data_IF_588296712930
#
_entry.id   IF_588296712930
#
_cell.length_a   1.000
_cell.length_b   1.000
_cell.length_c   1.000
_cell.angle_alpha   90.00
_cell.angle_beta   90.00
_cell.angle_gamma   90.00
#
_symmetry.space_group_name_H-M   'P 1'
#
loop_
_entity.id
_entity.type
_entity.pdbx_description
1 polymer ?
#
# COMPACT_ATOMS: atom_id res chain seq x y z
N UNK A 1 -24.25 34.32 23.57
CA UNK A 1 -23.41 32.98 22.99
C UNK A 1 -24.41 32.66 22.05
N UNK A 2 -23.27 32.68 20.57
CA UNK A 2 -23.86 32.04 19.41
C UNK A 2 -23.82 30.54 18.99
N UNK A 3 -24.73 30.06 18.39
CA UNK A 3 -25.14 28.36 18.73
C UNK A 3 -23.84 28.14 17.59
N UNK A 4 -23.47 27.05 17.74
CA UNK A 4 -23.19 25.70 16.86
C UNK A 4 -24.24 25.00 15.90
N UNK A 5 -24.51 25.69 15.28
CA UNK A 5 -25.82 24.45 14.41
C UNK A 5 -25.20 24.04 13.03
N UNK A 6 -23.97 25.01 12.53
CA UNK A 6 -23.06 24.99 11.54
C UNK A 6 -21.39 24.81 11.24
N UNK A 7 -21.20 24.26 10.58
CA UNK A 7 -19.36 24.31 10.56
C UNK A 7 -19.47 22.74 10.61
N UNK A 8 -18.12 22.19 10.01
CA UNK A 8 -18.08 21.29 9.87
C UNK A 8 -16.69 21.31 11.12
N UNK A 9 -16.35 20.97 12.07
CA UNK A 9 -15.94 20.58 12.84
C UNK A 9 -14.52 19.18 12.35
N UNK A 10 -13.30 19.88 12.35
CA UNK A 10 -12.12 18.88 12.27
C UNK A 10 -11.02 18.83 12.98
N UNK A 11 -11.25 17.49 13.55
CA UNK A 11 -10.24 16.98 14.51
C UNK A 11 -9.18 16.33 14.07
N UNK A 12 -7.71 16.65 13.58
CA UNK A 12 -6.23 16.26 13.12
C UNK A 12 -5.56 15.99 14.29
N UNK A 13 -4.87 14.62 14.02
CA UNK A 13 -3.53 14.51 15.14
C UNK A 13 -2.19 14.56 13.88
N UNK A 14 -1.63 15.50 14.63
CA UNK A 14 0.04 15.83 13.67
C UNK A 14 0.90 15.05 14.63
N UNK A 15 2.16 14.52 13.43
CA UNK A 15 3.27 14.28 14.05
C UNK A 15 4.01 14.92 14.80
N UNK A 16 5.53 14.54 15.08
CA UNK A 16 6.45 15.59 16.02
C UNK A 16 6.86 16.57 14.63
N UNK A 17 6.84 16.07 13.33
CA UNK A 17 7.47 16.79 12.41
C UNK A 17 6.46 17.91 11.70
N UNK A 18 5.37 18.10 12.53
CA UNK A 18 3.73 18.48 12.00
C UNK A 18 3.23 18.39 10.58
N UNK A 19 3.57 16.94 10.18
CA UNK A 19 2.47 16.15 9.23
C UNK A 19 1.15 15.75 10.10
N UNK A 20 0.23 15.34 9.14
CA UNK A 20 -1.02 15.12 9.70
C UNK A 20 -0.89 13.22 9.32
N UNK A 21 -1.07 12.97 11.09
CA UNK A 21 -1.30 11.15 10.60
C UNK A 21 -2.76 10.91 10.94
N UNK A 22 -3.78 12.17 11.03
CA UNK A 22 -5.14 11.04 10.56
C UNK A 22 -6.21 12.03 11.18
N UNK A 23 -7.05 11.91 11.40
CA UNK A 23 -8.64 12.35 12.07
C UNK A 23 -9.33 11.91 12.89
N UNK A 24 -9.60 12.17 14.08
CA UNK A 24 -10.23 11.50 14.77
C UNK A 24 -11.96 12.15 14.71
N UNK A 25 -13.11 11.33 14.93
CA UNK A 25 -14.30 11.58 14.63
C UNK A 25 -14.27 12.82 15.47
N UNK A 26 -15.58 13.85 14.85
CA UNK A 26 -15.60 14.87 15.60
C UNK A 26 -17.59 14.82 15.67
N UNK A 27 -17.93 15.45 16.50
CA UNK A 27 -19.36 15.23 17.31
C UNK A 27 -20.29 17.29 17.69
N UNK A 28 -21.23 17.03 16.64
CA UNK A 28 -22.03 18.11 17.22
C UNK A 28 -22.86 18.53 18.50
N UNK A 29 -22.76 16.85 19.26
CA UNK A 29 -23.59 17.22 20.04
C UNK A 29 -22.92 18.11 21.16
N UNK A 30 -23.68 19.15 21.88
CA UNK A 30 -23.30 19.65 23.16
C UNK A 30 -23.41 19.18 24.25
N UNK A 31 -21.75 19.16 24.52
CA UNK A 31 -21.02 19.32 26.32
C UNK A 31 -19.68 18.56 26.42
N UNK A 32 -19.46 18.06 26.98
CA UNK A 32 -18.45 16.77 26.79
C UNK A 32 -18.59 15.92 25.52
N UNK A 33 -17.70 15.87 24.67
CA UNK A 33 -16.84 14.76 23.52
C UNK A 33 -16.04 14.01 24.00
N UNK A 34 -15.93 12.67 24.07
CA UNK A 34 -15.04 11.73 24.23
C UNK A 34 -14.70 10.90 23.09
N UNK A 35 -13.10 11.38 22.39
CA UNK A 35 -12.89 10.42 21.74
C UNK A 35 -11.74 9.79 21.45
N UNK A 36 -11.39 8.43 20.89
CA UNK A 36 -10.28 7.89 21.07
C UNK A 36 -9.30 8.21 19.26
N UNK A 37 -8.20 8.33 19.68
CA UNK A 37 -7.00 8.25 18.69
C UNK A 37 -6.61 7.10 18.53
N UNK A 38 -6.54 6.14 17.51
CA UNK A 38 -6.14 4.77 17.43
C UNK A 38 -4.64 4.94 17.58
N UNK A 39 -3.40 5.82 17.42
CA UNK A 39 -2.50 6.00 17.72
C UNK A 39 -1.05 4.88 16.80
N UNK A 40 -2.45 4.31 15.30
CA UNK A 40 -1.69 4.01 14.53
C UNK A 40 -1.68 4.60 12.99
N UNK A 41 -0.40 4.58 12.33
CA UNK A 41 0.02 5.30 11.15
C UNK A 41 -1.35 4.51 9.92
N UNK A 42 -1.58 5.09 9.22
CA UNK A 42 -2.16 4.37 8.09
C UNK A 42 -1.66 3.38 7.69
N UNK A 43 -2.58 1.61 7.36
CA UNK A 43 -2.48 0.62 6.55
C UNK A 43 -1.44 0.69 5.70
N UNK A 44 -0.52 0.08 5.48
CA UNK A 44 0.38 -0.33 3.81
C UNK A 44 -0.87 -0.43 3.21
N UNK A 45 -0.54 -0.18 1.93
CA UNK A 45 -0.87 -0.62 0.56
C UNK A 45 -0.58 -1.59 0.61
N UNK A 46 -1.87 -2.65 -0.21
CA UNK A 46 -1.77 -4.11 -0.52
C UNK A 46 -2.26 -4.26 -1.30
N UNK A 47 -1.94 -5.41 -2.63
CA UNK A 47 -2.36 -5.54 -3.93
C UNK A 47 -3.91 -6.34 -3.49
N UNK A 48 -4.76 -6.55 -3.92
CA UNK A 48 -5.88 -7.16 -4.36
C UNK A 48 -5.18 -8.87 -4.45
N UNK A 49 -5.37 -9.89 -3.80
CA UNK A 49 -5.63 -10.97 -4.13
C UNK A 49 -6.88 -12.04 -3.92
N UNK A 50 -6.66 -13.04 -4.01
CA UNK A 50 -8.01 -14.25 -3.22
C UNK A 50 -7.79 -14.35 -2.15
N UNK A 51 -6.75 -14.26 -1.23
CA UNK A 51 -6.55 -14.51 0.41
C UNK A 51 -6.63 -12.64 0.69
N UNK A 52 -7.60 -12.71 1.89
CA UNK A 52 -7.34 -11.74 3.06
C UNK A 52 -5.66 -11.60 3.75
N UNK A 53 -5.03 -10.27 3.01
CA UNK A 53 -3.96 -9.85 4.10
C UNK A 53 -4.00 -9.37 5.37
N UNK A 54 -4.81 -10.21 6.43
CA UNK A 54 -5.08 -9.54 7.44
C UNK A 54 -4.04 -9.01 8.33
N UNK A 55 -2.62 -9.65 8.21
CA UNK A 55 -1.61 -9.42 8.64
C UNK A 55 -1.16 -7.57 8.68
N UNK A 56 -1.33 -7.25 7.71
CA UNK A 56 -1.60 -5.59 7.13
C UNK A 56 -2.69 -4.94 6.91
N UNK A 57 -3.93 -5.67 8.02
CA UNK A 57 -5.03 -4.82 8.18
C UNK A 57 -4.76 -3.22 8.75
N UNK A 58 -3.84 -3.09 9.56
CA UNK A 58 -3.24 -2.19 10.62
C UNK A 58 -1.92 -1.60 10.28
N UNK A 59 -2.12 0.11 10.07
CA UNK A 59 -0.58 0.50 10.07
C UNK A 59 -0.01 0.31 12.01
N UNK A 60 1.64 0.60 11.75
CA UNK A 60 2.14 0.20 12.90
C UNK A 60 1.82 1.65 13.94
N UNK A 61 1.71 1.25 15.38
CA UNK A 61 1.84 2.32 16.04
C UNK A 61 3.10 3.01 15.97
N UNK A 62 2.69 4.50 16.35
CA UNK A 62 3.57 5.91 16.24
C UNK A 62 4.51 5.63 17.53
N UNK A 63 5.77 6.36 17.89
CA UNK A 63 6.56 5.86 18.58
C UNK A 63 6.24 6.84 19.94
N UNK A 64 6.96 6.59 21.05
CA UNK A 64 6.66 7.77 22.11
C UNK A 64 7.17 8.69 21.76
N UNK A 65 6.31 9.98 22.17
CA UNK A 65 6.94 11.52 21.81
C UNK A 65 5.86 12.35 22.11
N UNK A 66 6.15 13.43 21.41
CA UNK A 66 5.30 14.61 21.55
C UNK A 66 4.43 14.48 20.43
N UNK A 67 3.30 15.14 20.33
CA UNK A 67 2.35 15.07 18.99
C UNK A 67 1.20 16.77 19.01
N UNK A 68 0.54 16.65 17.81
CA UNK A 68 -0.04 18.04 18.19
C UNK A 68 -1.84 17.63 17.91
N UNK A 69 -2.80 17.99 18.70
CA UNK A 69 -3.95 17.77 18.49
C UNK A 69 -4.28 19.39 17.84
N UNK A 70 -4.70 19.35 16.71
CA UNK A 70 -5.43 20.57 15.84
C UNK A 70 -6.83 20.43 15.54
N UNK A 71 -7.41 21.20 16.61
CA UNK A 71 -9.34 21.33 16.00
C UNK A 71 -9.32 22.35 15.20
N UNK A 72 -9.94 22.17 14.28
CA UNK A 72 -10.29 23.38 13.10
C UNK A 72 -11.91 23.61 13.05
N UNK A 73 -12.28 24.78 13.34
CA UNK A 73 -13.71 25.05 13.52
C UNK A 73 -14.09 26.34 12.80
N UNK A 74 -15.10 26.49 11.93
CA UNK A 74 -14.71 27.80 11.19
C UNK A 74 -13.36 28.15 10.58
N UNK A 75 -12.75 29.26 11.12
CA UNK A 75 -11.85 29.85 10.58
C UNK A 75 -10.99 29.25 12.46
N UNK A 76 -11.57 29.37 13.36
CA UNK A 76 -10.83 29.54 14.60
C UNK A 76 -9.83 28.31 14.69
N UNK A 77 -8.58 27.95 15.07
CA UNK A 77 -7.62 26.50 14.93
C UNK A 77 -7.49 26.51 16.72
N UNK A 78 -7.25 25.62 16.87
CA UNK A 78 -6.88 25.02 18.37
C UNK A 78 -6.11 24.04 18.28
N UNK A 79 -4.52 24.59 19.24
CA UNK A 79 -3.73 23.24 19.22
C UNK A 79 -3.72 22.78 20.63
N UNK A 80 -2.92 21.91 20.98
CA UNK A 80 -2.79 21.03 22.40
C UNK A 80 -2.15 19.93 21.89
N UNK A 81 -1.34 19.83 22.76
CA UNK A 81 0.61 18.86 22.79
C UNK A 81 -0.56 17.64 23.55
N UNK A 82 -0.38 16.67 22.75
CA UNK A 82 -0.64 15.68 23.01
C UNK A 82 0.92 14.61 23.40
N UNK A 83 1.00 13.86 25.17
CA UNK A 83 2.16 13.43 24.97
C UNK A 83 1.74 11.78 24.78
N UNK A 84 2.50 11.25 23.66
CA UNK A 84 2.49 9.38 23.75
C UNK A 84 3.73 9.31 24.52
N UNK A 85 3.46 8.24 25.73
CA UNK A 85 4.01 7.64 26.58
C UNK A 85 3.89 6.15 25.96
N UNK A 86 5.20 5.45 26.56
CA UNK A 86 5.40 3.59 26.49
C UNK A 86 4.12 3.22 27.81
N UNK A 87 3.98 2.36 27.09
CA UNK A 87 2.79 1.62 27.95
C UNK A 87 3.99 1.10 29.60
N UNK A 88 3.78 1.99 30.00
CA UNK A 88 5.14 0.93 31.73
C UNK A 88 4.50 0.07 32.25
N UNK A 89 3.95 -1.24 31.51
CA UNK A 89 3.95 -2.79 31.89
C UNK A 89 4.55 -3.48 30.77
N UNK A 90 5.23 -2.49 29.44
CA UNK A 90 6.12 -3.14 28.71
C UNK A 90 7.46 -3.32 29.35
N UNK A 91 7.89 -4.38 29.27
CA UNK A 91 9.96 -4.30 29.27
C UNK A 91 10.93 -4.00 28.06
N UNK A 92 10.45 -3.86 27.33
CA UNK A 92 11.10 -3.80 25.89
C UNK A 92 11.34 -1.95 26.07
N UNK A 93 13.05 -2.09 25.54
CA UNK A 93 13.41 -0.47 25.92
C UNK A 93 12.72 0.45 24.12
N UNK A 94 12.87 1.82 24.53
CA UNK A 94 12.41 2.57 23.63
C UNK A 94 13.64 2.37 22.62
N UNK A 95 14.88 1.39 22.58
CA UNK A 95 15.54 1.08 21.10
C UNK A 95 15.12 0.00 20.77
N UNK A 96 14.48 -1.06 21.46
CA UNK A 96 13.77 -2.48 20.92
C UNK A 96 12.62 -1.79 20.41
N UNK A 97 11.77 -0.47 20.46
CA UNK A 97 10.56 -0.45 19.98
C UNK A 97 10.80 0.35 18.63
N UNK A 98 11.90 1.44 18.58
CA UNK A 98 12.78 1.99 17.30
C UNK A 98 13.28 0.86 16.67
N UNK A 99 13.55 -0.41 16.75
CA UNK A 99 14.07 -1.77 15.85
C UNK A 99 12.90 -1.87 15.15
N UNK A 100 11.85 -2.04 16.03
CA UNK A 100 10.53 -2.72 16.05
C UNK A 100 10.02 -2.05 14.56
N UNK A 101 9.86 -0.68 14.88
CA UNK A 101 8.81 0.58 13.68
C UNK A 101 9.72 0.91 12.48
N UNK A 102 11.25 0.94 12.70
CA UNK A 102 11.77 0.50 11.46
C UNK A 102 11.55 -0.78 10.35
N UNK A 103 11.77 -1.56 11.06
CA UNK A 103 11.59 -3.12 10.36
C UNK A 103 10.19 -2.90 10.03
N UNK A 104 9.14 -2.35 10.61
CA UNK A 104 7.40 -2.52 10.22
C UNK A 104 7.20 -1.36 9.26
N UNK A 105 8.46 -0.36 9.29
CA UNK A 105 7.85 0.86 7.87
C UNK A 105 8.84 0.36 7.24
N UNK A 106 9.88 -0.63 6.74
CA UNK A 106 10.33 -1.10 5.69
C UNK A 106 9.45 -2.10 5.09
N UNK A 107 8.58 -2.90 5.97
CA UNK A 107 7.82 -3.85 5.64
C UNK A 107 6.50 -3.32 4.88
N UNK A 108 6.12 -2.68 5.29
CA UNK A 108 4.84 -1.01 4.91
C UNK A 108 5.62 -0.52 3.44
N UNK A 109 6.88 -0.14 3.06
CA UNK A 109 7.44 0.06 2.44
C UNK A 109 7.47 -0.57 1.33
N UNK A 110 7.84 -1.62 1.33
CA UNK A 110 7.94 -2.93 0.32
C UNK A 110 6.53 -3.37 -0.14
N UNK A 111 5.28 -3.46 0.58
CA UNK A 111 3.89 -4.00 0.47
C UNK A 111 3.27 -2.97 -0.67
N UNK A 112 3.64 -1.07 -0.54
CA UNK A 112 3.32 -0.65 -1.34
C UNK A 112 4.21 -0.81 -2.35
N UNK A 113 5.04 -1.06 -2.66
CA UNK A 113 6.24 -1.09 -3.93
C UNK A 113 5.62 -2.71 -4.34
N UNK A 114 5.40 -3.58 -3.88
CA UNK A 114 4.59 -4.58 -4.43
C UNK A 114 2.94 -4.07 -5.06
N UNK A 115 2.19 -3.19 -4.17
CA UNK A 115 1.00 -2.43 -4.55
C UNK A 115 1.27 -2.30 -6.06
N UNK A 116 2.35 -1.43 -6.34
CA UNK A 116 2.70 -0.61 -7.76
C UNK A 116 3.24 -1.66 -8.69
N UNK A 117 4.30 -2.55 -8.33
CA UNK A 117 4.24 -3.91 -9.33
C UNK A 117 3.28 -4.20 -10.13
N UNK A 118 2.39 -4.84 -8.79
CA UNK A 118 1.20 -6.07 -9.10
C UNK A 118 0.38 -4.41 -10.27
N UNK A 119 -0.14 -3.50 -9.53
CA UNK A 119 -0.94 -2.42 -10.97
C UNK A 119 0.10 -2.14 -12.11
N UNK A 120 0.73 -1.78 -11.91
CA UNK A 120 1.55 -2.43 -13.53
C UNK A 120 1.45 -3.18 -14.44
N UNK A 121 1.80 -4.53 -13.58
CA UNK A 121 1.13 -5.50 -14.75
C UNK A 121 -0.34 -5.84 -14.74
N UNK A 122 -1.22 -5.70 -13.91
CA UNK A 122 -2.44 -5.65 -14.54
C UNK A 122 -2.91 -4.76 -15.26
N UNK A 123 -2.44 -3.54 -15.20
CA UNK A 123 -2.45 -2.70 -15.92
C UNK A 123 -1.87 -2.77 -17.64
N UNK A 124 -0.96 -2.63 -17.85
CA UNK A 124 -0.34 -3.77 -19.18
C UNK A 124 -1.44 -5.03 -19.85
N UNK A 125 -1.17 -6.01 -18.34
CA UNK A 125 -2.32 -7.00 -19.30
C UNK A 125 -3.74 -7.20 -19.14
N UNK A 126 -4.26 -5.68 -19.19
CA UNK A 126 -5.73 -5.49 -19.53
C UNK A 126 -5.38 -4.82 -20.76
N UNK A 127 -4.74 -4.14 -20.72
CA UNK A 127 -4.31 -3.25 -22.08
C UNK A 127 -3.92 -4.33 -23.24
N UNK A 128 -3.21 -5.55 -23.23
CA UNK A 128 -3.10 -6.37 -24.00
C UNK A 128 -4.48 -7.20 -24.16
N UNK A 129 -4.99 -7.46 -23.47
CA UNK A 129 -5.98 -7.84 -24.14
C UNK A 129 -7.36 -7.03 -24.64
N UNK A 130 -7.54 -6.21 -24.16
CA UNK A 130 -8.56 -4.65 -24.81
C UNK A 130 -8.26 -5.00 -26.06
N UNK A 131 -6.83 -4.80 -26.36
CA UNK A 131 -6.08 -4.64 -27.85
C UNK A 131 -6.27 -5.57 -28.88
N UNK A 132 -5.88 -7.21 -27.92
CA UNK A 132 -6.43 -8.60 -28.68
C UNK A 132 -7.49 -8.43 -29.20
N UNK A 133 -8.61 -8.13 -28.64
CA UNK A 133 -9.81 -8.41 -28.71
C UNK A 133 -10.65 -7.68 -29.98
N UNK A 134 -9.90 -6.28 -30.44
CA UNK A 134 -10.47 -5.65 -31.47
C UNK A 134 -10.28 -6.02 -32.63
N UNK A 135 -8.67 -7.17 -32.55
CA UNK A 135 -7.98 -7.56 -33.78
C UNK A 135 -9.26 -9.10 -34.22
N UNK A 136 -8.92 -9.05 -35.94
CA UNK A 136 -9.84 -10.51 -36.44
C UNK A 136 -9.43 -11.31 -35.65
N UNK A 137 -10.11 -13.05 -35.76
CA UNK A 137 -10.00 -13.92 -35.31
C UNK A 137 -8.36 -14.51 -36.19
N UNK A 138 -7.71 -15.37 -35.88
CA UNK A 138 -6.46 -15.54 -36.34
C UNK A 138 -5.25 -14.87 -36.42
N UNK A 139 -5.83 -13.23 -35.73
CA UNK A 139 -4.42 -12.38 -36.72
C UNK A 139 -3.09 -12.48 -35.69
N UNK A 140 -1.92 -12.07 -36.53
CA UNK A 140 -0.73 -12.96 -36.04
C UNK A 140 -0.55 -12.00 -34.55
N UNK A 141 -0.53 -10.49 -35.11
CA UNK A 141 -0.38 -9.36 -33.81
C UNK A 141 -1.15 -9.66 -32.35
N UNK A 142 -2.52 -10.53 -32.35
CA UNK A 142 -3.29 -11.15 -31.88
C UNK A 142 -2.96 -12.02 -30.85
N UNK A 143 -2.07 -12.72 -31.50
CA UNK A 143 -1.66 -14.15 -31.17
C UNK A 143 0.13 -13.79 -29.84
N UNK A 144 0.33 -12.42 -31.00
CA UNK A 144 1.63 -12.04 -30.22
C UNK A 144 1.43 -11.36 -28.52
N UNK A 145 0.02 -10.52 -28.90
CA UNK A 145 -0.55 -9.67 -28.14
C UNK A 145 -0.84 -11.18 -26.43
N UNK A 146 -1.31 -11.76 -26.93
CA UNK A 146 -2.19 -13.16 -26.01
C UNK A 146 -0.85 -13.63 -25.35
N UNK A 147 0.62 -13.98 -26.23
CA UNK A 147 1.84 -14.58 -25.77
C UNK A 147 2.21 -13.22 -24.50
N UNK A 148 2.93 -12.38 -25.54
CA UNK A 148 3.06 -11.17 -24.54
C UNK A 148 2.14 -10.95 -22.84
N UNK A 149 1.16 -10.94 -22.63
CA UNK A 149 -0.18 -11.12 -21.41
C UNK A 149 0.51 -12.31 -20.62
N UNK A 150 0.62 -13.86 -21.30
CA UNK A 150 0.99 -14.65 -20.95
C UNK A 150 2.36 -14.49 -20.18
N UNK A 151 3.37 -13.76 -20.67
CA UNK A 151 4.55 -13.64 -19.83
C UNK A 151 4.24 -12.60 -18.71
N UNK A 152 3.28 -11.55 -18.97
CA UNK A 152 3.19 -10.70 -17.55
C UNK A 152 2.32 -11.09 -16.57
N UNK A 153 1.53 -11.80 -17.18
CA UNK A 153 0.64 -12.89 -16.11
C UNK A 153 1.69 -14.00 -15.16
N UNK A 154 3.05 -14.77 -16.13
CA UNK A 154 3.45 -15.29 -15.12
C UNK A 154 4.47 -14.41 -14.28
N UNK A 155 4.87 -13.31 -14.59
CA UNK A 155 5.68 -12.56 -13.35
C UNK A 155 4.77 -12.09 -12.22
N UNK A 156 3.21 -11.78 -12.59
CA UNK A 156 2.36 -11.36 -11.65
C UNK A 156 2.35 -12.73 -10.66
N UNK A 157 2.25 -13.60 -10.77
CA UNK A 157 1.70 -15.14 -10.46
C UNK A 157 2.62 -15.31 -9.36
N UNK A 158 4.39 -14.81 -9.60
CA UNK A 158 5.26 -14.70 -8.41
C UNK A 158 4.45 -13.59 -7.45
N UNK A 159 3.91 -12.88 -7.60
CA UNK A 159 4.03 -11.66 -6.76
C UNK A 159 2.56 -12.12 -5.69
N UNK A 160 1.66 -12.49 -6.60
CA UNK A 160 0.23 -12.66 -5.81
C UNK A 160 -0.28 -14.37 -6.00
N UNK A 161 -1.38 -14.76 -5.47
CA UNK A 161 -2.33 -15.57 -5.22
C UNK A 161 -3.08 -15.62 -6.20
N UNK A 162 -3.32 -16.69 -7.38
CA UNK A 162 -4.34 -16.80 -8.43
C UNK A 162 -5.22 -17.18 -8.92
N UNK A 163 -5.45 -18.57 -7.66
CA UNK A 163 -6.74 -19.26 -7.48
C UNK A 163 -7.40 -19.08 -6.64
N UNK A 164 -8.83 -19.11 -6.81
CA UNK A 164 -9.79 -18.64 -5.55
C UNK A 164 -10.05 -19.66 -4.39
N UNK A 165 -10.10 -18.68 -3.34
CA UNK A 165 -9.81 -19.45 -2.19
C UNK A 165 -8.86 -19.90 -2.06
N UNK A 166 -7.59 -18.58 -2.09
CA UNK A 166 -6.39 -19.00 -1.48
C UNK A 166 -6.17 -19.80 -0.49
N UNK A 167 -6.62 -19.29 1.09
CA UNK A 167 -6.61 -19.80 1.87
C UNK A 167 -7.29 -21.36 2.18
N UNK A 168 -8.21 -21.65 1.30
CA UNK A 168 -8.62 -23.32 1.07
C UNK A 168 -7.60 -23.92 0.12
N UNK A 169 -6.80 -23.52 -0.81
CA UNK A 169 -6.02 -24.04 -1.96
C UNK A 169 -4.34 -23.89 -1.38
N UNK A 170 -4.30 -23.06 -0.39
CA UNK A 170 -3.03 -23.09 0.47
C UNK A 170 -1.79 -22.14 -0.64
N UNK A 171 -2.19 -21.72 -1.49
CA UNK A 171 -1.54 -21.23 -2.58
C UNK A 171 -0.90 -19.79 -1.79
N UNK A 172 0.37 -19.98 -1.18
CA UNK A 172 1.21 -18.82 -0.80
C UNK A 172 2.27 -18.00 -1.86
N UNK A 173 2.33 -16.80 -2.25
CA UNK A 173 2.74 -15.79 -2.73
C UNK A 173 3.95 -15.53 -2.39
N UNK A 174 4.26 -14.16 -2.59
CA UNK A 174 5.31 -12.78 -1.69
C UNK A 174 4.21 -12.36 -1.08
N UNK A 175 3.64 -11.77 -1.47
CA UNK A 175 2.42 -10.94 -0.77
C UNK A 175 1.80 -11.66 0.30
N UNK A 176 1.49 -13.14 0.69
CA UNK A 176 1.00 -13.41 1.70
C UNK A 176 2.22 -13.58 2.56
N UNK A 177 3.28 -13.95 2.23
CA UNK A 177 4.38 -13.97 3.51
C UNK A 177 4.89 -12.78 3.79
N UNK A 178 4.84 -11.84 3.03
CA UNK A 178 5.02 -10.12 3.49
C UNK A 178 3.90 -9.51 3.98
N UNK A 179 2.92 -9.98 4.21
CA UNK A 179 1.54 -9.35 4.88
C UNK A 179 1.68 -10.29 6.21
N UNK A 180 1.67 -11.31 6.65
CA UNK A 180 2.57 -12.26 7.70
C UNK A 180 3.35 -11.91 8.24
N UNK A 181 4.67 -12.00 7.05
CA UNK A 181 6.14 -11.35 8.24
C UNK A 181 5.34 -9.84 8.79
N UNK A 182 4.50 -8.70 8.41
CA UNK A 182 4.37 -7.41 8.45
C UNK A 182 3.37 -7.63 9.98
N UNK A 183 2.69 -8.30 10.04
CA UNK A 183 1.34 -9.05 11.05
C UNK A 183 1.82 -8.99 11.69
N UNK A 184 3.49 -9.84 12.04
CA UNK A 184 4.12 -10.55 13.18
C UNK A 184 4.82 -9.68 13.82
N UNK A 185 5.44 -8.51 13.28
CA UNK A 185 6.36 -7.63 13.33
C UNK A 185 5.51 -6.40 14.19
N UNK A 186 4.46 -6.14 13.87
CA UNK A 186 3.44 -5.14 13.91
C UNK A 186 2.46 -5.08 15.18
N UNK A 187 2.47 -6.25 15.61
CA UNK A 187 1.58 -7.09 16.76
C UNK A 187 2.23 -7.50 17.70
N UNK A 188 3.75 -7.59 17.82
CA UNK A 188 4.56 -7.32 18.90
C UNK A 188 5.29 -6.10 19.01
N UNK A 189 5.56 -5.44 20.55
CA UNK A 189 5.99 -4.56 21.07
C UNK A 189 7.54 -4.38 21.00
N UNK A 190 8.10 -5.71 21.20
CA UNK A 190 9.30 -5.63 21.01
C UNK A 190 10.48 -5.66 19.74
N UNK A 191 11.82 -6.14 20.56
CA UNK A 191 12.79 -6.24 19.17
C UNK A 191 12.33 -6.95 18.27
N UNK A 192 12.30 -6.85 16.90
CA UNK A 192 12.20 -8.16 15.82
C UNK A 192 13.48 -8.97 15.85
N UNK A 193 13.34 -10.33 15.38
CA UNK A 193 14.21 -11.55 15.82
C UNK A 193 14.92 -11.29 14.25
N UNK A 194 16.50 -11.24 14.50
CA UNK A 194 17.32 -11.39 13.27
C UNK A 194 16.83 -12.40 12.74
N UNK A 195 16.39 -13.31 12.37
CA UNK A 195 15.28 -14.01 11.55
C UNK A 195 14.07 -13.36 10.45
N UNK A 196 13.37 -12.61 11.68
CA UNK A 196 12.49 -11.36 10.99
C UNK A 196 13.01 -10.47 9.94
N UNK A 197 14.33 -10.25 10.61
CA UNK A 197 14.46 -8.95 9.82
C UNK A 197 15.81 -9.96 8.14
N UNK A 198 16.22 -10.54 8.37
CA UNK A 198 16.94 -11.38 7.41
C UNK A 198 15.52 -11.73 6.33
N UNK A 199 14.63 -12.60 7.00
CA UNK A 199 13.75 -12.41 5.68
C UNK A 199 12.66 -11.11 5.41
N UNK A 200 12.85 -10.09 5.98
CA UNK A 200 12.14 -8.97 5.75
C UNK A 200 13.24 -8.46 4.18
N UNK A 201 14.40 -8.27 4.57
CA UNK A 201 15.35 -8.28 3.18
C UNK A 201 15.45 -9.41 2.45
N UNK A 202 15.06 -10.55 2.42
CA UNK A 202 15.04 -11.11 1.32
C UNK A 202 13.88 -11.15 0.79
N UNK A 203 12.91 -11.14 1.18
CA UNK A 203 11.12 -10.63 0.92
C UNK A 203 11.27 -9.57 0.02
N UNK A 204 11.96 -8.41 0.25
CA UNK A 204 12.37 -7.25 -0.57
C UNK A 204 13.47 -7.29 -1.45
N UNK A 205 14.31 -8.13 -1.51
CA UNK A 205 14.86 -9.01 -2.70
C UNK A 205 14.02 -9.56 -4.00
N UNK A 206 13.52 -10.73 -3.49
CA UNK A 206 12.57 -11.55 -4.24
C UNK A 206 11.65 -10.46 -5.00
N UNK A 207 10.91 -10.03 -4.26
CA UNK A 207 10.00 -8.62 -5.05
C UNK A 207 10.60 -7.72 -6.46
N UNK A 208 11.97 -7.26 -5.80
CA UNK A 208 12.76 -6.03 -6.43
C UNK A 208 13.23 -7.30 -8.19
N UNK A 209 13.59 -8.50 -7.84
CA UNK A 209 13.63 -9.76 -8.74
C UNK A 209 12.72 -9.17 -9.71
N UNK A 210 11.75 -9.41 -9.37
CA UNK A 210 10.54 -9.68 -10.18
C UNK A 210 10.14 -8.00 -10.92
N UNK A 211 10.32 -6.90 -9.90
CA UNK A 211 10.16 -6.19 -10.65
C UNK A 211 10.87 -5.39 -11.63
N UNK A 212 12.35 -5.96 -11.56
CA UNK A 212 13.02 -6.22 -12.71
C UNK A 212 12.93 -6.82 -13.88
N UNK A 213 12.69 -8.04 -13.58
CA UNK A 213 11.91 -8.65 -14.60
C UNK A 213 11.36 -8.33 -15.79
N UNK A 214 10.41 -7.97 -14.86
CA UNK A 214 8.96 -7.20 -15.49
C UNK A 214 9.42 -5.50 -16.38
N UNK A 215 10.55 -5.14 -16.18
CA UNK A 215 11.08 -3.70 -16.62
C UNK A 215 11.55 -4.27 -18.00
N UNK A 216 12.54 -5.01 -17.71
CA UNK A 216 13.35 -5.60 -19.12
C UNK A 216 12.47 -6.31 -19.58
N UNK A 217 11.36 -7.16 -19.49
CA UNK A 217 10.53 -7.54 -20.38
C UNK A 217 9.90 -6.31 -21.01
N UNK A 218 9.43 -5.52 -20.13
CA UNK A 218 8.89 -4.25 -21.13
C UNK A 218 9.56 -3.64 -21.76
N UNK A 219 10.42 -3.30 -21.65
CA UNK A 219 11.88 -2.69 -22.59
C UNK A 219 11.94 -3.48 -23.82
N UNK A 220 12.25 -4.30 -23.82
CA UNK A 220 12.59 -5.30 -24.27
C UNK A 220 11.06 -5.70 -25.48
N UNK A 221 10.01 -5.68 -25.04
CA UNK A 221 8.85 -6.14 -25.91
C UNK A 221 7.76 -4.93 -26.30
N UNK A 222 7.45 -4.06 -25.58
CA UNK A 222 6.52 -3.42 -25.68
C UNK A 222 6.92 -2.14 -26.88
N UNK A 223 8.06 -1.83 -27.21
CA UNK A 223 8.22 -0.91 -27.98
C UNK A 223 7.86 -1.70 -29.95
N UNK A 224 8.16 -3.16 -29.69
CA UNK A 224 7.65 -3.56 -30.91
C UNK A 224 6.00 -3.77 -31.11
N UNK A 225 5.58 -4.19 -29.78
CA UNK A 225 4.23 -4.09 -30.12
C UNK A 225 3.27 -3.20 -29.99
N UNK A 226 3.79 -2.36 -29.47
CA UNK A 226 3.15 -0.13 -29.56
C UNK A 226 3.81 -0.16 -31.06
N UNK A 227 4.45 -0.47 -31.98
CA UNK A 227 5.01 0.20 -33.42
C UNK A 227 3.88 -0.73 -33.83
N UNK A 228 3.67 -2.15 -33.78
CA UNK A 228 2.70 -2.83 -34.45
C UNK A 228 0.99 -2.68 -34.43
N UNK A 229 0.65 -1.90 -32.97
CA UNK A 229 -0.61 -1.65 -32.98
C UNK A 229 -1.13 -0.31 -33.41
N UNK A 230 0.33 0.53 -33.63
CA UNK A 230 0.29 2.00 -34.36
C UNK A 230 0.03 1.85 -35.88
N UNK A 231 0.45 0.74 -36.54
CA UNK A 231 0.13 0.78 -37.84
C UNK A 231 -1.31 -0.10 -37.95
N UNK A 232 -2.00 -0.71 -37.14
CA UNK A 232 -3.72 -1.15 -36.90
C UNK A 232 -4.35 -0.21 -36.09
N UNK A 233 -3.65 1.03 -36.16
CA UNK A 233 -4.46 2.55 -35.76
C UNK A 233 -5.20 2.09 -33.99
N UNK A 234 -4.70 1.17 -33.27
CA UNK A 234 -4.82 1.30 -32.05
C UNK A 234 -4.28 1.76 -31.30
N UNK A 235 -4.57 2.01 -30.41
CA UNK A 235 -4.24 2.81 -28.79
C UNK A 235 -2.57 1.72 -27.99
N UNK A 236 -1.62 2.07 -28.20
CA UNK A 236 -0.69 1.60 -27.37
C UNK A 236 -0.73 1.40 -26.16
N UNK A 237 -0.18 0.55 -25.80
CA UNK A 237 0.10 -0.03 -24.69
C UNK A 237 0.89 0.58 -23.13
N UNK A 238 0.37 1.32 -22.26
CA UNK A 238 0.50 1.55 -21.46
C UNK A 238 1.27 1.59 -20.37
N UNK A 239 2.29 2.38 -19.97
CA UNK A 239 3.34 1.54 -18.92
C UNK A 239 3.20 2.62 -17.42
N UNK A 240 2.50 2.63 -16.62
CA UNK A 240 2.24 2.99 -15.03
C UNK A 240 3.20 3.39 -14.84
N UNK A 241 3.78 4.89 -14.73
CA UNK A 241 5.24 5.11 -13.48
C UNK A 241 4.75 5.41 -12.56
N UNK A 242 5.66 5.60 -11.25
CA UNK A 242 5.39 5.37 -10.01
C UNK A 242 4.73 7.15 -9.78
N UNK A 243 5.25 8.32 -10.75
CA UNK A 243 4.31 9.50 -10.18
C UNK A 243 2.84 9.39 -10.49
N UNK A 244 2.29 9.15 -11.37
CA UNK A 244 1.12 8.62 -11.86
C UNK A 244 0.54 7.96 -11.09
N UNK A 245 1.10 6.78 -10.36
CA UNK A 245 0.26 5.79 -9.51
C UNK A 245 0.42 6.73 -7.82
N UNK A 246 1.40 7.57 -7.35
CA UNK A 246 1.52 8.52 -6.11
C UNK A 246 0.01 9.49 -6.47
N UNK A 247 0.15 9.67 -7.57
CA UNK A 247 -0.80 10.92 -7.91
C UNK A 247 -2.14 10.96 -7.82
N UNK A 248 -2.69 9.79 -8.58
CA UNK A 248 -3.59 8.88 -8.00
C UNK A 248 -4.07 8.32 -6.54
N UNK A 249 -3.13 8.24 -6.27
CA UNK A 249 -3.10 7.94 -4.35
C UNK A 249 -3.47 8.96 -3.31
N UNK A 250 -2.84 9.84 -4.19
CA UNK A 250 -3.22 11.24 -3.61
C UNK A 250 -4.73 12.11 -3.33
N UNK A 251 -5.45 11.73 -4.59
CA UNK A 251 -6.68 12.23 -5.54
C UNK A 251 -7.42 11.29 -4.63
N UNK A 252 -7.45 9.77 -4.59
CA UNK A 252 -8.42 9.29 -3.96
C UNK A 252 -8.37 9.22 -2.25
N UNK A 253 -7.49 9.82 -1.57
CA UNK A 253 -7.68 9.84 -0.08
C UNK A 253 -8.87 11.78 0.46
N UNK A 254 -9.78 11.30 0.81
CA UNK A 254 -11.39 12.26 1.23
C UNK A 254 -10.41 13.39 1.57
#
# INVERSE_FOLDING_TARGET
KKRHIFGDMKIEVLGPDGGVLGTVPTSKRRGLSRVTWSMRLKAPRVPPAASAAFGAAFGPRVLPGTYTVRMTKDTAVYTTPLQVVADPRTKHTAEDRRAQFDVAMKLHGTLADMTFAVERMNGVRQALDDRAAKLPAGDALATRLRAAWASVDALRKKIVATKEGGMITGEERLRENLADLYGNVVFYDGRPSQTQVERADALARELADVAREFDAWAARDLGGLNSALARQRLEQIPLLSRDQWEAKAVAATP
#
